data_IF_365450369729
#
_entry.id   IF_365450369729
#
_cell.length_a   1.000
_cell.length_b   1.000
_cell.length_c   1.000
_cell.angle_alpha   90.00
_cell.angle_beta   90.00
_cell.angle_gamma   90.00
#
_symmetry.space_group_name_H-M   'P 1'
#
loop_
_entity.id
_entity.type
_entity.pdbx_description
1 polymer ?
#
# COMPACT_ATOMS: atom_id res chain seq x y z
N UNK A 1 0.63 16.52 6.17
CA UNK A 1 2.04 16.59 6.94
C UNK A 1 2.18 17.70 8.28
N UNK A 2 2.41 19.03 7.10
CA UNK A 2 2.66 20.29 7.70
C UNK A 2 1.52 20.27 8.82
N UNK A 3 0.48 20.45 8.32
CA UNK A 3 -1.02 20.56 9.06
C UNK A 3 -1.03 19.91 10.83
N UNK A 4 -0.61 18.62 10.42
CA UNK A 4 -0.98 17.67 11.61
C UNK A 4 -0.09 17.95 12.70
N UNK A 5 1.16 18.95 12.42
CA UNK A 5 2.24 18.97 13.57
C UNK A 5 1.60 19.98 13.89
N UNK A 6 1.56 21.25 13.38
CA UNK A 6 0.88 22.62 14.01
C UNK A 6 -0.05 22.22 15.17
N UNK A 7 -0.85 21.02 15.21
CA UNK A 7 -1.75 20.87 16.07
C UNK A 7 -1.07 20.44 17.39
N UNK A 8 -0.49 19.30 17.05
CA UNK A 8 0.65 18.90 17.91
C UNK A 8 1.49 19.67 18.82
N UNK A 9 2.33 20.50 18.50
CA UNK A 9 2.76 21.82 18.94
C UNK A 9 1.49 22.91 19.74
N UNK A 10 0.73 22.72 19.08
CA UNK A 10 -0.84 23.65 19.85
C UNK A 10 -1.15 23.17 21.13
N UNK A 11 -1.50 21.37 21.19
CA UNK A 11 -1.71 20.55 22.48
C UNK A 11 -0.76 20.85 23.30
N UNK A 12 0.24 20.89 22.96
CA UNK A 12 1.99 20.58 24.36
C UNK A 12 1.56 22.18 25.26
N UNK A 13 1.43 23.40 24.08
CA UNK A 13 0.63 24.50 24.63
C UNK A 13 -0.14 24.81 25.28
N UNK A 14 -0.95 24.12 24.91
CA UNK A 14 -2.19 24.13 25.97
C UNK A 14 -2.73 22.88 27.41
N UNK A 15 -1.42 22.52 27.31
CA UNK A 15 -1.22 21.58 28.32
C UNK A 15 -0.21 22.36 29.41
N UNK A 16 0.21 23.10 28.75
CA UNK A 16 1.54 23.57 29.61
C UNK A 16 0.65 25.03 30.39
N UNK A 17 -0.16 25.50 29.48
CA UNK A 17 -1.17 26.38 30.45
C UNK A 17 -1.96 25.76 31.46
N UNK A 18 -2.53 24.65 31.35
CA UNK A 18 -3.49 24.59 32.33
C UNK A 18 -3.02 23.62 33.65
N UNK A 19 -1.69 23.53 33.49
CA UNK A 19 -0.43 22.79 34.54
C UNK A 19 -0.66 24.19 35.79
N UNK A 20 -0.18 25.09 34.81
CA UNK A 20 0.18 26.29 35.86
C UNK A 20 -1.55 26.89 36.81
N UNK A 21 -2.30 26.48 36.53
CA UNK A 21 -3.00 27.04 37.57
C UNK A 21 -4.09 25.98 38.94
N UNK A 22 -2.99 24.87 38.89
CA UNK A 22 -2.73 24.05 40.05
C UNK A 22 -1.72 24.04 41.12
N UNK A 23 -0.20 25.06 40.66
CA UNK A 23 0.16 25.17 41.70
C UNK A 23 0.54 26.89 42.28
N UNK A 24 0.11 26.73 43.81
CA UNK A 24 0.28 27.77 44.16
C UNK A 24 1.66 28.41 43.65
N UNK A 25 1.53 30.07 44.59
CA UNK A 25 2.24 31.10 44.01
C UNK A 25 3.63 31.18 44.77
N UNK A 26 4.79 30.28 44.36
CA UNK A 26 5.67 30.76 45.52
C UNK A 26 7.35 30.16 44.21
N UNK A 27 7.08 30.75 43.29
CA UNK A 27 8.78 30.71 41.67
C UNK A 27 8.68 32.19 41.47
N UNK A 28 10.15 32.12 41.24
CA UNK A 28 10.17 33.71 40.64
C UNK A 28 9.80 33.87 39.67
N UNK A 29 8.50 34.74 38.83
CA UNK A 29 8.45 35.00 37.63
C UNK A 29 9.48 34.84 36.45
N UNK A 30 10.50 35.11 36.62
CA UNK A 30 11.80 35.22 35.62
C UNK A 30 12.61 33.63 35.39
N UNK A 31 12.30 33.02 36.25
CA UNK A 31 12.96 31.67 35.99
C UNK A 31 11.68 30.73 34.71
N UNK A 32 11.12 31.03 35.25
CA UNK A 32 9.71 30.54 34.49
C UNK A 32 9.12 30.89 33.11
N UNK A 33 9.80 31.96 32.28
CA UNK A 33 9.86 32.47 31.06
C UNK A 33 11.07 31.69 30.37
N UNK A 34 12.17 31.76 31.18
CA UNK A 34 13.68 31.74 30.51
C UNK A 34 13.12 30.19 30.24
N UNK A 35 13.15 29.43 31.10
CA UNK A 35 12.67 27.67 31.05
C UNK A 35 11.52 27.87 29.24
N UNK A 36 10.73 27.98 29.97
CA UNK A 36 10.02 28.34 28.52
C UNK A 36 10.14 28.39 27.26
N UNK A 37 10.94 29.84 27.31
CA UNK A 37 11.62 30.92 26.33
C UNK A 37 13.31 29.34 25.70
N UNK A 38 13.38 28.42 26.41
CA UNK A 38 14.56 27.38 25.95
C UNK A 38 13.70 26.00 25.79
N UNK A 39 13.04 26.03 26.03
CA UNK A 39 12.18 24.61 25.40
C UNK A 39 11.31 24.96 23.93
N UNK A 40 10.82 26.56 23.94
CA UNK A 40 10.46 26.73 22.44
C UNK A 40 11.58 26.91 21.65
N UNK A 41 12.59 27.43 22.21
CA UNK A 41 13.96 26.99 21.88
C UNK A 41 14.26 25.85 21.07
N UNK A 42 14.63 25.01 21.85
CA UNK A 42 14.88 23.63 21.39
C UNK A 42 14.40 22.65 20.73
N UNK A 43 13.02 23.07 20.96
CA UNK A 43 11.92 22.16 19.70
C UNK A 43 12.13 23.29 18.45
N UNK A 44 12.29 24.37 18.10
CA UNK A 44 12.61 25.30 16.77
C UNK A 44 13.46 24.33 16.23
N UNK A 45 14.66 23.89 17.02
CA UNK A 45 15.97 23.58 16.29
C UNK A 45 15.96 22.01 15.71
N UNK A 46 14.99 21.54 16.66
CA UNK A 46 14.81 19.61 16.23
C UNK A 46 14.36 19.46 15.25
N UNK A 47 13.32 20.02 14.17
CA UNK A 47 12.71 20.18 13.15
C UNK A 47 12.98 20.40 11.87
N UNK A 48 14.53 20.76 12.09
CA UNK A 48 14.83 20.92 10.83
C UNK A 48 15.38 20.37 9.43
N UNK A 49 14.55 19.86 8.40
CA UNK A 49 14.62 18.82 7.50
C UNK A 49 15.33 19.79 6.55
N UNK A 50 16.07 18.81 5.83
CA UNK A 50 16.88 19.56 4.43
C UNK A 50 17.68 19.52 4.83
N UNK A 51 18.72 20.47 3.37
CA UNK A 51 20.28 20.71 3.93
C UNK A 51 20.74 21.48 4.78
N UNK A 52 21.64 21.21 5.39
CA UNK A 52 22.51 22.04 6.59
C UNK A 52 23.97 22.02 6.42
N UNK A 53 24.88 23.29 5.74
CA UNK A 53 25.97 23.44 5.50
C UNK A 53 26.66 24.67 6.27
N UNK A 54 28.10 23.68 7.22
CA UNK A 54 28.42 24.45 8.17
C UNK A 54 29.78 25.28 8.24
N UNK A 55 30.15 25.54 6.55
CA UNK A 55 31.34 25.56 6.27
C UNK A 55 32.71 24.54 5.90
N UNK A 56 32.36 23.61 6.90
CA UNK A 56 32.99 22.06 6.67
C UNK A 56 32.83 21.47 6.34
N UNK A 57 31.52 21.09 6.28
CA UNK A 57 30.45 19.66 6.10
C UNK A 57 29.22 19.99 5.29
N UNK A 58 28.85 19.28 4.59
CA UNK A 58 26.98 19.72 4.57
C UNK A 58 26.37 18.65 4.94
N UNK A 59 25.39 18.20 5.22
CA UNK A 59 24.63 17.10 6.15
C UNK A 59 23.29 17.24 5.50
N UNK A 60 22.44 16.36 5.29
CA UNK A 60 21.08 16.17 4.84
C UNK A 60 20.20 15.31 6.13
N UNK A 61 18.86 16.50 6.71
CA UNK A 61 18.21 15.98 7.60
C UNK A 61 17.17 15.77 7.55
N UNK A 62 16.54 14.51 8.11
CA UNK A 62 15.32 14.34 8.05
C UNK A 62 14.51 13.59 9.11
N UNK A 63 13.43 13.65 9.34
CA UNK A 63 12.60 13.63 10.26
C UNK A 63 11.46 12.36 10.10
N UNK A 64 10.84 11.04 10.51
CA UNK A 64 10.03 10.20 10.20
C UNK A 64 9.28 9.61 11.88
N UNK A 65 8.32 8.94 12.09
CA UNK A 65 7.52 8.26 13.07
C UNK A 65 8.35 7.88 13.32
N UNK A 66 8.98 6.24 12.44
CA UNK A 66 9.29 5.59 13.43
C UNK A 66 11.35 5.74 13.66
N UNK A 67 12.07 6.67 13.11
CA UNK A 67 13.51 6.63 13.25
C UNK A 67 13.50 7.78 14.11
N UNK A 68 13.03 8.75 14.28
CA UNK A 68 13.13 10.11 14.50
C UNK A 68 13.47 10.77 13.85
N UNK A 69 14.36 12.48 14.13
CA UNK A 69 15.57 13.04 13.49
C UNK A 69 16.65 12.21 13.37
N UNK A 70 16.77 11.89 12.04
CA UNK A 70 18.12 11.50 11.12
C UNK A 70 18.99 12.14 10.12
N UNK A 71 20.30 12.52 10.44
CA UNK A 71 20.91 13.55 9.31
C UNK A 71 22.53 12.26 8.58
N UNK A 72 22.84 12.53 7.53
CA UNK A 72 23.82 12.06 6.92
C UNK A 72 24.45 12.92 6.28
N UNK A 73 25.78 12.26 5.94
CA UNK A 73 26.58 13.07 5.25
C UNK A 73 26.54 13.23 3.37
N UNK A 74 26.88 14.61 3.26
CA UNK A 74 26.24 14.93 1.50
C UNK A 74 27.94 15.02 1.26
N UNK A 75 28.03 14.04 0.23
CA UNK A 75 29.21 14.39 -0.63
C UNK A 75 29.58 15.60 -1.60
N UNK A 76 29.64 16.59 -0.70
CA UNK A 76 29.38 18.08 -1.03
C UNK A 76 30.74 18.45 -1.38
N UNK A 77 31.41 19.95 -2.17
CA UNK A 77 32.19 20.36 -1.65
C UNK A 77 31.25 22.15 -0.83
N UNK A 78 31.51 21.72 0.23
CA UNK A 78 31.35 22.90 1.35
C UNK A 78 31.10 24.42 0.69
N UNK A 79 32.35 24.52 -0.05
CA UNK A 79 32.10 26.18 -0.43
C UNK A 79 31.40 26.47 -1.40
N UNK A 80 31.29 26.03 -1.71
CA UNK A 80 29.95 25.63 -3.26
C UNK A 80 29.07 25.50 -3.09
N UNK A 81 28.50 24.79 -2.19
CA UNK A 81 27.36 23.94 -1.82
C UNK A 81 26.49 25.19 -1.61
N UNK A 82 25.01 24.62 -2.74
CA UNK A 82 23.98 26.09 -2.52
C UNK A 82 22.87 24.84 -1.93
N UNK A 83 21.95 25.17 -0.95
CA UNK A 83 20.80 24.49 -0.78
C UNK A 83 19.72 25.29 -1.81
N UNK A 84 18.97 24.61 -2.88
CA UNK A 84 17.76 24.79 -3.69
C UNK A 84 17.06 24.88 -3.16
N UNK A 85 16.02 23.75 -2.54
CA UNK A 85 15.24 23.90 -1.84
C UNK A 85 15.38 23.02 -0.40
N UNK A 86 14.26 22.01 0.26
CA UNK A 86 14.27 21.45 1.09
C UNK A 86 15.02 19.96 0.89
N UNK A 87 14.87 19.74 -0.55
CA UNK A 87 15.06 18.10 -0.97
C UNK A 87 15.88 18.63 -2.37
N UNK A 88 16.43 19.58 -2.73
CA UNK A 88 17.27 19.58 -3.81
C UNK A 88 18.85 20.93 -3.37
N UNK A 89 19.85 20.02 -3.35
CA UNK A 89 20.47 20.87 -3.55
C UNK A 89 22.11 20.65 -4.60
N UNK A 90 22.96 21.84 -5.06
CA UNK A 90 24.31 21.78 -5.57
C UNK A 90 25.55 22.01 -5.13
N UNK A 91 26.37 21.93 -5.74
CA UNK A 91 28.17 22.16 -5.16
C UNK A 91 28.14 22.79 -7.19
N UNK A 92 29.67 22.86 -7.07
CA UNK A 92 29.63 23.60 -8.40
C UNK A 92 30.11 22.39 -9.83
N UNK A 93 30.31 20.93 -8.91
CA UNK A 93 30.16 20.20 -10.00
C UNK A 93 28.99 19.09 -10.12
N UNK A 94 28.26 18.80 -8.96
CA UNK A 94 27.09 17.56 -8.48
C UNK A 94 25.91 18.24 -8.33
N UNK A 95 24.69 17.95 -8.52
CA UNK A 95 23.55 18.11 -7.95
C UNK A 95 23.10 17.04 -7.22
N UNK A 96 21.89 16.96 -6.00
CA UNK A 96 22.05 16.21 -4.85
C UNK A 96 20.33 16.16 -5.18
N UNK A 97 19.78 15.14 -4.26
CA UNK A 97 18.36 15.27 -4.05
C UNK A 97 18.39 14.15 -2.83
N UNK A 98 17.84 14.68 -1.59
CA UNK A 98 17.73 14.55 -0.45
C UNK A 98 19.00 13.90 -0.09
N UNK A 99 19.97 14.23 -0.27
CA UNK A 99 21.59 13.88 0.06
C UNK A 99 22.12 13.41 -0.61
N UNK A 100 21.66 12.58 -1.42
CA UNK A 100 22.36 11.93 -2.54
C UNK A 100 22.73 12.60 -3.71
N UNK A 101 23.83 12.33 -4.18
CA UNK A 101 24.43 12.59 -5.60
C UNK A 101 23.37 12.34 -7.04
N UNK A 102 22.85 12.96 -7.71
CA UNK A 102 21.85 12.97 -8.89
C UNK A 102 23.08 12.72 -10.21
N UNK A 103 23.21 11.08 -10.49
CA UNK A 103 23.90 10.81 -11.39
C UNK A 103 23.47 11.74 -12.98
N UNK A 104 24.90 11.83 -13.11
CA UNK A 104 24.84 12.54 -14.45
C UNK A 104 24.32 14.18 -14.36
N UNK A 105 24.09 14.73 -13.26
CA UNK A 105 23.42 16.00 -13.30
C UNK A 105 24.48 17.15 -13.42
N UNK A 106 24.60 18.38 -13.91
CA UNK A 106 25.68 19.16 -13.82
C UNK A 106 25.15 19.96 -12.85
N UNK A 107 26.15 19.94 -11.77
CA UNK A 107 26.08 21.12 -11.10
C UNK A 107 25.71 22.38 -11.17
N UNK A 108 26.79 22.78 -12.20
CA UNK A 108 26.90 24.10 -12.30
C UNK A 108 26.02 25.12 -13.27
N UNK A 109 24.97 24.22 -14.02
CA UNK A 109 23.47 24.84 -14.43
C UNK A 109 22.53 24.09 -13.71
N UNK A 110 22.31 22.95 -12.84
CA UNK A 110 21.00 22.69 -12.03
C UNK A 110 20.29 23.81 -11.25
N UNK A 111 19.49 23.21 -11.60
CA UNK A 111 17.81 24.45 -11.31
C UNK A 111 16.72 23.33 -10.86
N UNK A 112 16.10 24.35 -9.96
CA UNK A 112 14.65 23.78 -10.06
C UNK A 112 13.41 24.26 -10.21
N UNK A 113 12.68 23.32 -10.89
CA UNK A 113 11.74 24.29 -11.50
C UNK A 113 10.71 24.09 -10.75
N UNK A 114 10.20 22.98 -9.92
CA UNK A 114 8.83 22.99 -9.00
C UNK A 114 9.41 22.24 -7.49
N UNK A 115 8.94 21.92 -6.61
CA UNK A 115 9.56 20.82 -5.30
C UNK A 115 9.98 19.70 -5.87
N UNK A 116 9.20 19.20 -6.93
CA UNK A 116 10.03 17.66 -7.36
C UNK A 116 10.72 17.62 -8.70
N UNK A 117 10.51 18.62 -9.61
CA UNK A 117 11.33 18.67 -10.79
C UNK A 117 12.47 19.84 -11.14
N UNK A 118 13.55 19.18 -11.52
CA UNK A 118 14.63 20.02 -11.90
C UNK A 118 15.29 19.76 -13.04
N UNK A 119 16.32 20.50 -13.42
CA UNK A 119 17.25 20.33 -14.93
C UNK A 119 18.34 21.23 -14.94
N UNK A 120 19.00 20.36 -15.47
CA UNK A 120 20.21 21.15 -15.88
C UNK A 120 20.25 21.61 -17.39
N UNK A 121 21.48 21.99 -18.06
CA UNK A 121 21.37 22.09 -19.46
C UNK A 121 20.74 21.19 -20.25
N UNK A 122 20.95 19.94 -20.00
CA UNK A 122 20.84 18.17 -20.74
C UNK A 122 19.68 17.41 -20.29
N UNK A 123 19.05 17.39 -19.31
CA UNK A 123 18.73 16.83 -18.52
C UNK A 123 17.56 17.40 -17.80
N UNK A 124 16.34 16.66 -17.82
CA UNK A 124 15.45 16.85 -16.78
C UNK A 124 15.17 15.61 -15.22
N UNK A 125 15.00 16.03 -14.44
CA UNK A 125 14.59 15.23 -13.37
C UNK A 125 13.70 15.29 -12.82
N UNK A 126 12.84 14.40 -12.16
CA UNK A 126 11.93 14.12 -10.73
C UNK A 126 12.24 13.52 -9.91
N UNK A 127 12.31 13.95 -8.63
CA UNK A 127 12.48 13.27 -7.59
C UNK A 127 14.20 12.57 -7.43
N UNK A 128 14.89 13.50 -8.04
CA UNK A 128 16.46 12.99 -8.49
C UNK A 128 16.61 12.05 -9.51
N UNK A 129 15.85 11.39 -10.15
CA UNK A 129 15.71 10.63 -10.89
C UNK A 129 15.45 11.16 -12.32
N UNK A 130 16.32 10.93 -13.53
CA UNK A 130 16.33 11.18 -14.78
C UNK A 130 14.56 10.63 -15.26
N UNK A 131 14.51 11.89 -16.19
CA UNK A 131 13.42 11.87 -17.10
C UNK A 131 14.43 11.55 -18.58
N UNK A 132 13.65 10.23 -18.60
CA UNK A 132 14.32 9.79 -20.39
C UNK A 132 13.79 10.69 -21.54
N UNK A 133 14.74 11.23 -22.44
CA UNK A 133 14.57 12.14 -23.42
C UNK A 133 13.61 13.17 -23.63
N UNK A 134 13.47 13.63 -22.15
CA UNK A 134 13.06 14.95 -21.57
C UNK A 134 13.87 15.94 -22.29
N UNK A 135 13.45 17.12 -22.79
CA UNK A 135 14.30 18.23 -23.47
C UNK A 135 14.29 19.36 -22.60
N UNK A 136 14.92 19.62 -22.03
CA UNK A 136 15.01 20.57 -20.92
C UNK A 136 15.07 22.25 -21.25
N UNK A 137 15.33 22.71 -22.31
CA UNK A 137 14.35 23.80 -22.87
C UNK A 137 13.51 24.38 -23.32
N UNK A 138 12.60 23.05 -23.19
CA UNK A 138 11.06 23.81 -23.82
C UNK A 138 10.47 22.64 -22.76
N UNK A 139 10.94 22.30 -21.67
CA UNK A 139 10.38 20.97 -21.06
C UNK A 139 9.12 22.19 -19.38
N UNK A 140 7.87 22.38 -19.52
CA UNK A 140 7.16 23.37 -18.75
C UNK A 140 6.35 22.32 -17.74
N UNK A 141 6.28 22.69 -16.87
CA UNK A 141 5.65 21.66 -15.26
C UNK A 141 4.43 22.09 -15.57
N UNK A 142 3.22 21.30 -15.40
CA UNK A 142 1.67 22.02 -15.19
C UNK A 142 1.07 21.35 -13.96
N UNK A 143 1.64 20.81 -13.93
CA UNK A 143 1.15 20.08 -11.84
C UNK A 143 2.03 19.20 -11.22
N UNK A 144 1.80 18.59 -10.54
CA UNK A 144 2.84 17.35 -9.45
C UNK A 144 3.47 16.49 -9.87
N UNK A 145 2.47 16.03 -11.28
CA UNK A 145 2.33 14.70 -11.71
C UNK A 145 2.72 15.07 -13.11
N UNK A 146 2.06 16.35 -13.46
CA UNK A 146 1.77 16.23 -15.39
C UNK A 146 2.72 17.19 -15.65
N UNK A 147 3.57 16.92 -16.81
CA UNK A 147 4.35 17.81 -17.57
C UNK A 147 4.35 17.75 -19.23
N UNK A 148 5.09 18.66 -19.82
CA UNK A 148 5.29 18.59 -21.17
C UNK A 148 6.52 19.14 -21.73
N UNK A 149 6.94 18.91 -22.65
CA UNK A 149 8.15 19.48 -23.76
C UNK A 149 7.68 19.16 -25.07
N UNK A 150 8.64 20.03 -26.14
CA UNK A 150 8.02 20.09 -27.57
C UNK A 150 7.76 19.01 -28.50
N UNK A 151 8.46 17.46 -27.49
CA UNK A 151 8.15 16.24 -28.10
C UNK A 151 7.02 15.52 -27.46
N UNK A 152 6.75 15.56 -26.50
CA UNK A 152 6.30 14.80 -24.81
C UNK A 152 5.02 15.72 -24.35
N UNK A 153 4.34 14.68 -23.90
CA UNK A 153 3.44 14.70 -22.14
C UNK A 153 4.18 13.82 -21.13
N UNK A 154 4.12 14.14 -20.28
CA UNK A 154 4.91 13.37 -19.01
C UNK A 154 4.22 12.84 -17.74
N UNK A 155 3.72 11.60 -16.99
CA UNK A 155 3.22 11.41 -16.53
C UNK A 155 3.77 10.98 -15.35
N UNK A 156 4.36 11.59 -13.93
CA UNK A 156 5.04 11.29 -12.75
C UNK A 156 6.59 10.91 -13.44
N UNK A 157 7.18 11.61 -14.33
CA UNK A 157 8.61 12.11 -14.74
C UNK A 157 8.05 11.07 -15.93
N UNK A 158 7.31 9.90 -16.47
CA UNK A 158 7.28 8.99 -17.46
C UNK A 158 6.60 9.06 -18.98
N UNK A 159 7.17 9.04 -19.86
CA UNK A 159 7.03 9.84 -20.93
C UNK A 159 5.36 8.82 -21.48
N UNK A 160 4.34 9.70 -21.91
CA UNK A 160 3.40 9.18 -22.69
C UNK A 160 3.27 8.40 -23.74
N UNK A 161 4.20 8.76 -24.84
CA UNK A 161 4.74 8.68 -25.73
C UNK A 161 3.51 9.13 -27.08
N UNK A 162 3.05 10.10 -26.71
CA UNK A 162 1.66 10.81 -27.06
C UNK A 162 2.00 10.60 -29.10
N UNK A 163 0.99 10.18 -29.20
CA UNK A 163 0.92 10.23 -30.93
C UNK A 163 0.37 11.45 -31.87
N UNK A 164 -0.30 12.22 -31.17
CA UNK A 164 -0.51 13.22 -31.50
C UNK A 164 -0.63 14.23 -30.51
N UNK A 165 -0.01 14.95 -30.21
CA UNK A 165 -0.25 16.25 -29.03
C UNK A 165 -1.07 17.22 -29.58
N UNK A 166 -1.18 17.77 -30.91
CA UNK A 166 -2.13 18.52 -31.35
C UNK A 166 -3.73 18.00 -30.55
N UNK A 167 -4.07 16.61 -30.68
CA UNK A 167 -5.58 16.20 -29.88
C UNK A 167 -5.63 15.73 -28.85
N UNK A 168 -4.13 15.84 -28.11
CA UNK A 168 -4.17 15.47 -26.31
C UNK A 168 -5.17 15.91 -25.52
N UNK A 169 -5.56 15.19 -24.68
CA UNK A 169 -6.09 16.52 -23.92
C UNK A 169 -6.84 14.76 -22.77
N UNK A 170 -6.03 15.64 -21.32
CA UNK A 170 -6.61 14.73 -20.04
C UNK A 170 -7.96 14.28 -19.66
N UNK A 171 -8.49 13.18 -19.19
CA UNK A 171 -9.83 13.40 -19.20
C UNK A 171 -10.05 13.46 -18.44
N UNK A 172 -10.14 14.96 -16.97
CA UNK A 172 -10.13 14.64 -15.59
C UNK A 172 -9.34 15.88 -15.09
N UNK A 173 -9.01 16.08 -13.85
CA UNK A 173 -8.15 17.12 -13.26
C UNK A 173 -6.42 16.59 -13.36
N UNK A 174 -6.10 17.38 -14.14
CA UNK A 174 -4.28 17.49 -13.89
C UNK A 174 -3.69 17.44 -12.45
N UNK A 175 -4.40 17.97 -11.79
CA UNK A 175 -3.97 18.57 -10.57
C UNK A 175 -4.10 17.23 -9.73
N UNK A 176 -5.15 16.20 -9.98
CA UNK A 176 -5.88 15.23 -9.16
C UNK A 176 -4.80 13.94 -9.32
N UNK A 177 -4.20 13.17 -8.61
CA UNK A 177 -3.69 11.80 -8.94
C UNK A 177 -4.35 10.56 -9.37
N UNK A 178 -6.16 11.43 -8.88
CA UNK A 178 -7.31 10.29 -9.08
C UNK A 178 -7.75 10.09 -10.73
N UNK A 179 -6.95 11.38 -11.65
CA UNK A 179 -6.98 11.39 -13.30
C UNK A 179 -6.32 10.40 -13.45
N UNK A 180 -6.63 9.49 -13.69
CA UNK A 180 -5.68 8.30 -14.55
C UNK A 180 -6.00 7.95 -16.64
N UNK A 181 -6.80 8.96 -16.71
CA UNK A 181 -6.58 8.92 -18.17
C UNK A 181 -6.75 9.92 -19.08
N UNK A 182 -6.40 9.66 -20.42
CA UNK A 182 -5.84 10.71 -21.51
C UNK A 182 -6.48 9.93 -22.98
N UNK A 183 -6.73 10.76 -23.95
CA UNK A 183 -6.34 10.70 -25.11
C UNK A 183 -5.55 11.35 -25.83
N UNK A 184 -5.52 11.04 -27.21
CA UNK A 184 -5.21 11.87 -28.31
C UNK A 184 -6.26 10.94 -29.51
N UNK A 185 -5.92 11.63 -30.29
CA UNK A 185 -7.23 11.27 -32.09
C UNK A 185 -6.90 9.33 -32.22
N UNK A 186 -5.70 8.87 -31.77
CA UNK A 186 -5.51 8.11 -31.96
C UNK A 186 -5.49 6.51 -30.78
N UNK A 187 -4.87 6.91 -29.51
CA UNK A 187 -4.67 6.43 -28.80
C UNK A 187 -5.85 7.16 -27.49
N UNK A 188 -6.26 6.08 -25.98
CA UNK A 188 -6.08 6.39 -24.94
C UNK A 188 -5.20 6.03 -24.05
N UNK A 189 -4.96 6.70 -22.80
CA UNK A 189 -3.79 6.46 -22.20
C UNK A 189 -4.05 6.37 -20.98
N UNK A 190 -3.89 5.03 -20.42
CA UNK A 190 -4.02 5.50 -18.72
C UNK A 190 -2.42 5.71 -18.15
N UNK A 191 -2.69 6.84 -17.46
CA UNK A 191 -1.93 7.44 -16.63
C UNK A 191 -0.70 6.93 -15.83
N UNK A 192 -0.94 5.96 -15.87
CA UNK A 192 0.23 5.27 -14.39
C UNK A 192 0.28 4.11 -15.08
N UNK A 193 0.50 4.03 -16.60
CA UNK A 193 1.80 3.31 -17.39
C UNK A 193 1.07 2.13 -18.81
N UNK A 194 0.18 2.35 -19.37
CA UNK A 194 -0.25 2.00 -20.35
C UNK A 194 -0.88 3.21 -21.70
N UNK A 195 -0.29 2.47 -22.65
CA UNK A 195 -1.24 3.03 -24.05
C UNK A 195 -2.45 2.05 -24.70
N UNK A 196 -3.73 2.70 -24.63
CA UNK A 196 -4.62 1.50 -25.76
C UNK A 196 -4.38 1.84 -27.05
N UNK A 197 -4.35 1.26 -28.20
CA UNK A 197 -4.35 1.43 -29.33
C UNK A 197 -6.04 0.95 -29.92
N UNK A 198 -6.10 1.97 -31.06
CA UNK A 198 -7.05 0.87 -31.32
C UNK A 198 -8.84 1.38 -30.31
N UNK A 199 -9.03 2.66 -30.34
CA UNK A 199 -9.97 3.48 -29.23
C UNK A 199 -11.02 4.32 -30.03
N UNK A 200 -12.00 4.19 -30.07
CA UNK A 200 -13.05 5.17 -30.72
C UNK A 200 -12.82 6.39 -30.12
N UNK A 201 -12.08 7.66 -30.57
CA UNK A 201 -11.88 9.04 -30.17
C UNK A 201 -13.39 9.38 -29.60
N UNK A 202 -14.14 9.47 -30.75
CA UNK A 202 -15.33 10.54 -29.76
C UNK A 202 -16.04 9.88 -29.12
N UNK A 203 -15.58 8.54 -28.62
CA UNK A 203 -17.05 8.02 -27.49
C UNK A 203 -15.78 7.09 -26.45
N UNK A 204 -15.07 7.69 -26.31
CA UNK A 204 -13.68 7.15 -25.54
C UNK A 204 -13.74 7.83 -23.93
N UNK A 205 -14.38 7.36 -23.32
CA UNK A 205 -14.53 8.64 -21.96
C UNK A 205 -14.20 7.32 -20.31
N UNK A 206 -13.46 8.03 -19.57
CA UNK A 206 -13.86 6.95 -18.06
C UNK A 206 -14.81 7.18 -17.75
N UNK A 207 -15.11 5.28 -16.76
CA UNK A 207 -16.02 5.21 -15.97
C UNK A 207 -15.99 5.72 -15.04
N UNK A 208 -17.11 6.74 -14.45
CA UNK A 208 -17.26 7.45 -13.37
C UNK A 208 -17.40 6.96 -11.91
N UNK A 209 -16.44 6.76 -11.17
CA UNK A 209 -16.00 6.36 -10.26
C UNK A 209 -17.44 6.97 -9.38
N UNK A 210 -18.43 7.00 -8.44
CA UNK A 210 -19.21 7.35 -8.34
C UNK A 210 -19.38 7.76 -6.63
N UNK A 211 -18.46 7.14 -6.20
CA UNK A 211 -18.53 6.66 -4.76
C UNK A 211 -15.88 6.41 -4.53
N UNK A 212 -16.48 6.62 -3.30
CA UNK A 212 -14.64 6.88 -2.94
C UNK A 212 -14.45 5.22 -2.70
N UNK A 213 -15.37 3.98 -2.87
CA UNK A 213 -14.54 2.46 -2.81
C UNK A 213 -14.21 2.15 -4.28
N UNK A 214 -14.62 3.18 -5.07
CA UNK A 214 -14.69 2.86 -7.02
C UNK A 214 -13.06 3.55 -7.36
N UNK A 215 -12.20 2.52 -8.10
CA UNK A 215 -11.12 2.77 -8.42
C UNK A 215 -10.90 3.94 -9.56
N UNK A 216 -11.95 4.21 -10.49
CA UNK A 216 -11.69 5.22 -11.57
C UNK A 216 -11.07 4.39 -12.36
N UNK A 217 -10.60 3.11 -12.64
CA UNK A 217 -9.44 2.80 -13.05
C UNK A 217 -10.33 1.70 -14.52
N UNK A 218 -11.24 2.17 -14.78
CA UNK A 218 -12.39 1.48 -15.99
C UNK A 218 -12.28 2.91 -17.14
N UNK A 219 -12.50 2.07 -17.95
CA UNK A 219 -12.36 3.22 -19.49
C UNK A 219 -13.30 2.43 -20.36
N UNK A 220 -14.30 3.28 -20.92
CA UNK A 220 -14.85 2.43 -22.29
C UNK A 220 -15.07 3.82 -23.69
N UNK A 221 -15.49 2.59 -24.68
CA UNK A 221 -15.65 3.31 -25.76
C UNK A 221 -17.26 2.87 -26.36
N UNK A 222 -17.31 3.08 -27.65
CA UNK A 222 -18.72 2.42 -28.09
C UNK A 222 -18.94 1.07 -28.19
N UNK A 223 -17.55 0.73 -28.25
CA UNK A 223 -17.34 -0.86 -28.90
C UNK A 223 -16.64 -1.39 -27.73
N UNK A 224 -15.93 -1.23 -26.40
CA UNK A 224 -15.27 -2.23 -26.34
C UNK A 224 -15.19 -1.45 -24.51
N UNK A 225 -14.61 -2.03 -23.22
CA UNK A 225 -15.11 -1.31 -22.40
C UNK A 225 -13.13 -1.82 -21.76
N UNK A 226 -12.36 -0.71 -21.29
CA UNK A 226 -10.97 -1.45 -21.00
C UNK A 226 -10.67 -0.99 -19.04
N UNK A 227 -10.15 -1.81 -18.37
CA UNK A 227 -9.21 -1.89 -17.09
C UNK A 227 -7.77 -1.60 -17.26
N UNK A 228 -7.62 -0.50 -16.52
CA UNK A 228 -6.05 0.05 -16.87
C UNK A 228 -5.56 -0.02 -18.48
N UNK A 229 -4.94 -0.60 -18.75
CA UNK A 229 -4.63 -0.23 -20.45
C UNK A 229 -4.82 -1.38 -21.15
N UNK A 230 -5.67 -2.63 -20.52
CA UNK A 230 -6.21 -3.55 -21.47
C UNK A 230 -7.13 -3.78 -21.18
N UNK A 231 -7.80 -3.90 -22.77
CA UNK A 231 -9.28 -4.52 -23.28
C UNK A 231 -10.22 -5.46 -22.16
N UNK A 232 -10.77 -5.54 -21.64
CA UNK A 232 -11.91 -6.14 -20.95
C UNK A 232 -12.99 -7.44 -21.92
N UNK A 233 -12.40 -8.24 -21.49
CA UNK A 233 -13.23 -9.18 -22.81
C UNK A 233 -14.67 -9.47 -22.90
N UNK A 234 -15.45 -9.81 -23.81
CA UNK A 234 -16.20 -9.78 -23.59
C UNK A 234 -17.71 -8.84 -23.01
N UNK A 235 -16.91 -7.46 -22.11
CA UNK A 235 -18.00 -6.39 -21.26
C UNK A 235 -18.93 -5.86 -22.39
N UNK A 236 -19.98 -5.47 -22.13
CA UNK A 236 -21.09 -5.10 -22.84
C UNK A 236 -20.68 -3.10 -22.30
N UNK A 237 -20.23 -2.18 -23.28
CA UNK A 237 -19.39 -0.94 -23.01
C UNK A 237 -20.83 -0.46 -22.69
N UNK A 238 -22.12 -0.32 -23.38
CA UNK A 238 -23.42 0.51 -23.01
C UNK A 238 -24.13 0.02 -22.02
N UNK A 239 -23.82 -1.14 -20.95
CA UNK A 239 -24.42 -1.15 -19.53
C UNK A 239 -23.58 -1.05 -18.39
N UNK A 240 -22.08 -1.38 -18.68
CA UNK A 240 -20.99 -1.28 -18.15
C UNK A 240 -20.73 0.01 -17.07
N UNK A 241 -20.57 -0.65 -15.65
CA UNK A 241 -20.30 0.33 -14.99
C UNK A 241 -19.33 -0.23 -13.65
N UNK A 242 -18.89 0.89 -13.17
CA UNK A 242 -18.15 0.31 -11.83
C UNK A 242 -18.73 -0.23 -10.43
N UNK A 243 -18.73 -1.30 -9.81
CA UNK A 243 -19.85 -0.97 -8.54
C UNK A 243 -18.98 -1.18 -7.65
N UNK A 244 -17.70 -1.15 -7.51
CA UNK A 244 -17.01 -1.62 -6.61
C UNK A 244 -15.49 -1.48 -6.84
N UNK A 245 -14.66 -1.61 -5.61
CA UNK A 245 -13.11 -0.96 -5.58
C UNK A 245 -12.50 -2.59 -6.92
N UNK A 246 -12.29 -1.71 -7.82
CA UNK A 246 -11.53 -2.89 -8.78
C UNK A 246 -12.94 -3.70 -9.79
N UNK A 247 -14.08 -3.48 -9.20
CA UNK A 247 -15.21 -4.41 -9.68
C UNK A 247 -15.42 -3.77 -10.79
N UNK A 248 -15.86 -4.20 -11.88
CA UNK A 248 -16.78 -3.42 -12.67
C UNK A 248 -18.27 -4.98 -13.25
N UNK A 249 -18.84 -4.11 -13.64
CA UNK A 249 -20.24 -4.78 -13.75
C UNK A 249 -21.16 -4.72 -14.89
N UNK A 250 -21.33 -5.59 -16.13
CA UNK A 250 -22.77 -5.40 -17.20
C UNK A 250 -23.64 -6.14 -16.86
N UNK A 251 -24.77 -5.79 -17.74
CA UNK A 251 -25.69 -6.84 -17.67
C UNK A 251 -25.59 -8.67 -17.90
N UNK A 252 -24.52 -8.83 -17.86
CA UNK A 252 -23.97 -10.20 -18.02
C UNK A 252 -23.61 -10.79 -16.98
N UNK A 253 -22.48 -10.09 -16.30
CA UNK A 253 -21.82 -10.42 -15.44
C UNK A 253 -21.21 -9.62 -14.25
N UNK A 254 -20.42 -9.72 -13.35
CA UNK A 254 -19.49 -8.95 -12.51
C UNK A 254 -17.37 -9.25 -13.39
N UNK A 255 -16.84 -8.52 -12.86
CA UNK A 255 -15.52 -8.27 -13.28
C UNK A 255 -14.87 -7.74 -12.57
N UNK A 256 -13.36 -8.67 -11.90
CA UNK A 256 -12.76 -8.28 -11.34
C UNK A 256 -11.37 -7.64 -11.97
N UNK A 257 -10.80 -6.67 -11.46
CA UNK A 257 -10.36 -6.03 -12.35
C UNK A 257 -9.95 -6.47 -13.65
N UNK A 258 -10.98 -6.43 -14.29
CA UNK A 258 -11.09 -6.70 -15.44
C UNK A 258 -11.11 -8.06 -16.22
N UNK A 259 -10.85 -8.92 -15.08
CA UNK A 259 -11.11 -10.11 -15.66
C UNK A 259 -12.85 -10.90 -15.28
N UNK A 260 -13.92 -11.24 -16.56
CA UNK A 260 -14.79 -11.68 -16.21
C UNK A 260 -14.99 -12.91 -15.02
N UNK A 261 -15.55 -12.97 -14.35
CA UNK A 261 -16.25 -13.58 -12.91
C UNK A 261 -17.52 -14.38 -13.66
N UNK A 262 -18.23 -15.50 -12.67
CA UNK A 262 -19.13 -16.18 -12.64
C UNK A 262 -20.11 -15.66 -12.02
N UNK A 263 -20.33 -14.09 -11.33
CA UNK A 263 -21.15 -13.52 -10.80
C UNK A 263 -21.94 -12.51 -11.43
N UNK A 264 -23.39 -12.91 -11.89
CA UNK A 264 -24.27 -12.57 -12.68
C UNK A 264 -24.55 -11.47 -12.14
N UNK A 265 -24.75 -11.06 -10.55
CA UNK A 265 -25.22 -9.30 -10.37
C UNK A 265 -23.97 -9.44 -8.78
N UNK A 266 -23.24 -8.86 -8.96
CA UNK A 266 -22.67 -8.24 -7.89
C UNK A 266 -23.06 -7.56 -6.31
N UNK A 267 -24.26 -7.45 -6.68
CA UNK A 267 -25.19 -6.65 -5.52
C UNK A 267 -25.65 -7.58 -4.98
N UNK A 268 -26.22 -8.90 -5.33
CA UNK A 268 -26.50 -9.84 -4.58
C UNK A 268 -25.48 -10.89 -3.41
N UNK A 269 -24.28 -10.50 -3.78
CA UNK A 269 -23.18 -10.93 -2.96
C UNK A 269 -23.32 -10.62 -1.68
N UNK A 270 -23.25 -11.88 -0.48
CA UNK A 270 -23.39 -11.73 0.49
C UNK A 270 -22.22 -12.25 1.37
N UNK A 271 -21.12 -11.21 2.06
CA UNK A 271 -20.04 -12.53 2.86
C UNK A 271 -19.96 -13.29 4.33
N UNK A 272 -20.10 -14.73 3.79
CA UNK A 272 -20.29 -15.39 4.78
C UNK A 272 -18.76 -15.94 5.24
N UNK A 273 -18.37 -15.43 5.43
CA UNK A 273 -16.51 -15.46 6.21
C UNK A 273 -15.88 -15.01 5.54
N UNK A 274 -14.49 -14.53 6.15
CA UNK A 274 -13.46 -13.18 5.71
C UNK A 274 -13.18 -13.74 4.21
N UNK A 275 -12.91 -12.92 3.26
CA UNK A 275 -12.98 -12.96 2.08
C UNK A 275 -13.33 -14.30 1.55
N UNK A 276 -14.99 -14.63 2.03
CA UNK A 276 -15.84 -15.59 0.98
C UNK A 276 -17.11 -15.24 1.39
N UNK A 277 -17.91 -15.22 -0.26
CA UNK A 277 -18.94 -14.65 -0.55
C UNK A 277 -20.03 -15.56 -0.74
N UNK A 278 -21.02 -15.12 -0.77
CA UNK A 278 -21.98 -16.11 -1.93
C UNK A 278 -22.73 -15.71 -2.41
N UNK A 279 -23.67 -15.87 -3.44
CA UNK A 279 -24.69 -15.74 -4.17
C UNK A 279 -26.08 -16.34 -4.34
N UNK A 280 -26.41 -16.78 -2.86
CA UNK A 280 -27.53 -17.73 -2.49
C UNK A 280 -27.19 -19.20 -3.65
N UNK A 281 -26.15 -19.01 -4.58
CA UNK A 281 -26.24 -20.78 -5.20
C UNK A 281 -24.76 -21.06 -4.93
N UNK A 282 -23.96 -20.35 -4.97
CA UNK A 282 -22.56 -20.45 -4.97
C UNK A 282 -21.59 -19.74 -3.82
N UNK A 283 -20.49 -20.75 -3.60
CA UNK A 283 -19.83 -19.92 -2.76
C UNK A 283 -18.07 -19.55 -3.67
N UNK A 284 -18.00 -18.14 -2.93
CA UNK A 284 -17.26 -17.81 -3.71
C UNK A 284 -15.70 -16.96 -2.99
N UNK A 285 -14.77 -17.57 -3.74
CA UNK A 285 -13.68 -17.20 -3.01
C UNK A 285 -13.30 -15.34 -3.04
N UNK A 286 -12.30 -14.55 -2.23
CA UNK A 286 -11.76 -13.23 -2.63
C UNK A 286 -11.17 -13.01 -4.28
N UNK A 287 -11.51 -13.81 -5.35
CA UNK A 287 -11.15 -13.55 -6.42
C UNK A 287 -12.12 -14.19 -7.29
N UNK A 288 -13.65 -14.12 -6.72
CA UNK A 288 -14.81 -14.60 -7.52
C UNK A 288 -14.53 -15.97 -8.29
N UNK A 289 -14.04 -16.90 -7.52
CA UNK A 289 -13.87 -18.53 -8.47
C UNK A 289 -14.68 -19.31 -7.36
N UNK A 290 -15.31 -19.75 -8.20
CA UNK A 290 -16.59 -20.32 -7.25
C UNK A 290 -16.20 -21.82 -6.28
N UNK A 291 -15.82 -22.01 -5.17
CA UNK A 291 -15.92 -22.78 -4.53
C UNK A 291 -16.08 -24.45 -4.76
N UNK A 292 -15.16 -25.29 -5.20
CA UNK A 292 -15.73 -26.74 -5.86
C UNK A 292 -16.48 -27.30 -4.56
N UNK A 293 -17.77 -27.83 -5.14
CA UNK A 293 -18.04 -28.79 -4.24
C UNK A 293 -19.03 -28.51 -2.85
N UNK A 294 -19.15 -26.76 -2.40
CA UNK A 294 -19.64 -26.26 -1.54
C UNK A 294 -20.58 -26.27 -1.61
N UNK A 295 -21.52 -26.96 -0.47
CA UNK A 295 -22.53 -26.75 0.04
C UNK A 295 -23.23 -25.75 0.55
N UNK A 296 -24.33 -24.38 0.23
CA UNK A 296 -24.13 -23.09 0.37
C UNK A 296 -25.38 -23.17 1.60
N UNK A 297 -26.15 -24.26 1.67
CA UNK A 297 -27.10 -23.80 2.65
C UNK A 297 -26.34 -24.76 4.19
N UNK A 298 -25.11 -24.71 4.44
CA UNK A 298 -24.28 -25.38 5.47
C UNK A 298 -23.09 -24.62 5.65
N UNK A 299 -23.08 -24.63 4.52
CA UNK A 299 -21.18 -23.80 4.59
C UNK A 299 -21.32 -22.38 5.54
N UNK A 300 -20.32 -22.68 6.59
CA UNK A 300 -20.20 -21.93 7.75
C UNK A 300 -18.07 -21.50 7.71
N UNK A 301 -18.12 -20.42 8.23
CA UNK A 301 -16.77 -19.95 9.01
C UNK A 301 -16.30 -20.20 10.25
N UNK A 302 -15.59 -21.47 10.46
CA UNK A 302 -14.87 -21.78 11.21
C UNK A 302 -13.91 -20.80 12.01
N UNK A 303 -13.18 -20.46 11.50
CA UNK A 303 -11.93 -19.73 12.22
C UNK A 303 -11.12 -19.50 11.17
N UNK A 304 -10.50 -17.72 11.15
CA UNK A 304 -9.48 -17.49 10.08
C UNK A 304 -9.63 -18.03 8.96
N UNK A 305 -9.12 -18.41 8.36
CA UNK A 305 -8.71 -19.26 6.82
C UNK A 305 -9.57 -20.45 6.81
N UNK A 306 -10.42 -21.24 7.98
CA UNK A 306 -10.80 -22.35 8.07
C UNK A 306 -12.43 -22.26 7.84
N UNK A 307 -12.78 -23.18 7.19
CA UNK A 307 -14.40 -23.27 6.64
C UNK A 307 -14.88 -24.77 6.19
N UNK A 308 -16.11 -24.60 6.68
CA UNK A 308 -16.81 -26.29 6.51
C UNK A 308 -18.21 -26.44 6.04
N UNK A 309 -18.36 -27.07 5.43
CA UNK A 309 -20.13 -27.40 5.53
C UNK A 309 -20.46 -28.93 5.89
N UNK A 310 -21.57 -29.53 5.19
CA UNK A 310 -21.46 -30.67 5.58
C UNK A 310 -20.64 -32.33 5.68
N UNK A 311 -20.17 -31.44 4.44
CA UNK A 311 -19.48 -32.61 3.64
C UNK A 311 -18.10 -32.86 3.47
N UNK A 312 -16.94 -31.27 3.56
CA UNK A 312 -15.95 -30.83 3.47
C UNK A 312 -15.54 -29.96 4.40
N UNK A 313 -13.98 -29.43 4.58
CA UNK A 313 -13.91 -28.81 4.99
C UNK A 313 -12.43 -28.22 3.88
N UNK A 314 -12.50 -26.43 4.15
CA UNK A 314 -11.42 -25.65 2.96
C UNK A 314 -10.60 -25.12 4.59
N UNK A 315 -9.61 -24.83 3.80
CA UNK A 315 -8.27 -24.11 4.58
C UNK A 315 -8.24 -22.76 3.32
N UNK A 316 -8.86 -21.92 3.53
CA UNK A 316 -9.04 -20.76 2.38
C UNK A 316 -10.11 -21.21 1.27
N UNK A 317 -9.23 -20.99 0.03
CA UNK A 317 -10.24 -21.69 -1.38
C UNK A 317 -9.70 -22.74 -1.41
N UNK A 318 -9.01 -23.83 -0.44
CA UNK A 318 -8.54 -24.99 -0.81
C UNK A 318 -8.92 -26.18 -0.20
N UNK A 319 -10.14 -27.28 -0.98
CA UNK A 319 -10.50 -28.34 -0.45
C UNK A 319 -9.21 -29.20 0.52
N UNK A 320 -9.52 -29.41 1.41
CA UNK A 320 -8.55 -30.05 2.47
C UNK A 320 -9.24 -31.56 2.66
N UNK A 321 -8.16 -32.31 1.95
CA UNK A 321 -8.44 -33.75 1.39
C UNK A 321 -8.85 -34.81 2.60
N UNK A 322 -9.64 -35.15 2.70
CA UNK A 322 -9.42 -36.64 3.96
C UNK A 322 -10.13 -36.03 5.41
N UNK A 323 -10.45 -34.67 5.40
CA UNK A 323 -10.75 -34.04 6.40
C UNK A 323 -12.19 -34.50 6.71
N UNK A 324 -12.51 -35.05 8.14
CA UNK A 324 -14.07 -35.26 8.73
C UNK A 324 -14.51 -34.12 9.25
N UNK A 325 -15.38 -33.45 8.31
CA UNK A 325 -16.42 -32.09 9.00
C UNK A 325 -16.60 -31.70 10.16
N UNK A 326 -17.33 -33.05 10.35
CA UNK A 326 -18.17 -33.18 11.69
C UNK A 326 -17.12 -33.28 13.20
N UNK A 327 -16.09 -33.72 13.01
CA UNK A 327 -14.88 -33.97 14.28
C UNK A 327 -14.21 -32.45 13.96
N UNK A 328 -13.89 -32.16 12.98
CA UNK A 328 -12.98 -30.65 12.41
C UNK A 328 -13.03 -29.54 13.51
N UNK A 329 -11.64 -29.67 14.14
CA UNK A 329 -11.35 -28.42 14.78
C UNK A 329 -10.29 -27.78 14.11
N UNK A 330 -10.41 -26.34 14.36
CA UNK A 330 -8.57 -25.64 14.18
C UNK A 330 -8.09 -25.68 15.30
N UNK A 331 -7.33 -25.73 15.31
CA UNK A 331 -5.91 -25.87 16.46
C UNK A 331 -5.51 -24.17 16.65
N UNK A 332 -6.34 -23.68 17.69
CA UNK A 332 -6.41 -22.33 18.18
C UNK A 332 -4.70 -21.73 18.08
N UNK A 333 -4.46 -20.14 17.78
CA UNK A 333 -3.37 -19.94 18.08
C UNK A 333 -3.33 -18.88 19.18
N UNK A 334 -2.81 -19.41 20.46
CA UNK A 334 -2.05 -18.41 21.42
C UNK A 334 -1.74 -17.12 20.74
N UNK A 335 -1.53 -15.59 21.11
CA UNK A 335 -0.40 -14.64 21.15
C UNK A 335 -0.98 -13.86 19.75
N UNK A 336 -0.37 -12.76 20.01
CA UNK A 336 -0.28 -11.68 18.90
C UNK A 336 0.20 -12.08 17.36
N UNK A 337 0.06 -12.23 16.46
CA UNK A 337 0.39 -12.62 15.02
C UNK A 337 0.61 -13.57 14.96
N UNK A 338 -0.26 -15.02 15.19
CA UNK A 338 0.24 -16.34 14.58
C UNK A 338 -0.97 -16.84 13.58
N UNK A 339 -0.50 -17.16 12.56
CA UNK A 339 -1.27 -17.84 11.46
C UNK A 339 -2.04 -19.20 12.25
N UNK A 340 -3.56 -19.22 12.02
CA UNK A 340 -4.40 -20.04 12.14
C UNK A 340 -4.33 -21.21 11.40
N UNK A 341 -2.90 -21.71 10.83
CA UNK A 341 -2.63 -22.88 10.25
C UNK A 341 -3.10 -24.59 10.41
N UNK A 342 -2.79 -24.90 11.57
CA UNK A 342 -3.30 -25.58 11.95
C UNK A 342 -4.51 -26.34 12.26
N UNK A 343 -5.56 -27.47 11.75
CA UNK A 343 -6.78 -28.20 11.95
C UNK A 343 -6.28 -29.38 12.54
N UNK A 344 -7.35 -30.07 13.01
CA UNK A 344 -7.13 -31.74 13.34
C UNK A 344 -8.96 -32.44 13.41
N UNK A 345 -8.97 -33.12 12.97
CA UNK A 345 -10.33 -33.93 13.21
C UNK A 345 -10.05 -35.25 14.07
N UNK A 346 -10.50 -36.63 13.71
CA UNK A 346 -10.71 -37.54 15.08
C UNK A 346 -9.59 -38.37 14.54
N UNK A 347 -8.94 -38.31 13.33
CA UNK A 347 -7.80 -39.19 12.49
C UNK A 347 -6.57 -38.13 12.40
N UNK A 348 -6.69 -36.96 12.06
CA UNK A 348 -5.89 -36.88 11.30
C UNK A 348 -5.36 -35.02 11.95
N UNK A 349 -4.20 -34.80 11.44
CA UNK A 349 -3.62 -33.38 11.86
C UNK A 349 -3.33 -32.27 10.61
N UNK A 350 -3.59 -31.16 10.20
CA UNK A 350 -3.19 -30.26 8.94
C UNK A 350 -2.61 -29.27 9.41
N UNK A 351 -1.98 -29.08 8.37
CA UNK A 351 -1.33 -27.64 7.62
C UNK A 351 -1.74 -27.31 6.66
N UNK A 352 -2.53 -26.10 6.87
CA UNK A 352 -2.74 -25.62 5.36
C UNK A 352 -4.43 -26.76 5.23
N UNK A 353 -4.45 -27.03 3.89
CA UNK A 353 -4.84 -28.02 3.34
C UNK A 353 -4.21 -29.46 3.15
N UNK A 354 -3.14 -29.54 3.68
CA UNK A 354 -2.39 -31.01 3.91
C UNK A 354 -2.26 -31.49 5.17
N UNK A 355 -1.99 -32.73 5.34
CA UNK A 355 -2.14 -33.79 6.18
C UNK A 355 -1.08 -33.72 6.66
N UNK A 356 -0.53 -33.30 8.19
CA UNK A 356 0.68 -34.11 8.67
C UNK A 356 0.64 -35.03 9.12
N UNK A 357 1.72 -36.28 8.52
CA UNK A 357 1.84 -37.57 8.39
C UNK A 357 2.37 -37.93 9.76
N UNK A 358 1.79 -38.65 10.55
CA UNK A 358 2.26 -39.01 11.73
C UNK A 358 1.97 -38.59 12.71
N UNK A 359 0.82 -37.17 12.68
CA UNK A 359 1.01 -36.58 13.74
C UNK A 359 -0.32 -37.34 14.80
N UNK A 360 -0.45 -37.20 15.86
CA UNK A 360 -1.52 -37.72 16.94
C UNK A 360 -2.59 -36.80 17.13
N UNK A 361 -3.29 -36.59 16.66
CA UNK A 361 -5.05 -35.59 16.52
C UNK A 361 -5.33 -35.25 18.25
N UNK A 362 -5.27 -37.14 18.56
CA UNK A 362 -5.22 -36.65 20.12
C UNK A 362 -4.73 -35.69 21.56
N UNK A 363 -3.54 -35.97 20.96
CA UNK A 363 -2.65 -35.04 21.56
C UNK A 363 -1.95 -33.74 21.11
N UNK A 364 -1.96 -33.58 19.54
CA UNK A 364 -1.70 -32.41 19.30
C UNK A 364 -2.22 -30.68 19.64
N UNK A 365 -1.43 -30.39 20.11
CA UNK A 365 -1.58 -28.14 20.56
C UNK A 365 -0.41 -27.64 20.72
N UNK A 366 -1.12 -26.79 20.74
CA UNK A 366 -0.39 -25.56 21.06
C UNK A 366 0.02 -24.77 22.25
N UNK A 367 1.11 -24.55 22.29
CA UNK A 367 1.78 -24.51 24.07
C UNK A 367 2.05 -22.57 23.88
N UNK A 368 1.87 -21.08 24.12
CA UNK A 368 2.43 -20.39 24.08
C UNK A 368 2.66 -19.98 25.31
N UNK A 369 4.44 -19.53 25.37
CA UNK A 369 4.84 -19.32 26.58
C UNK A 369 4.36 -17.61 27.28
N UNK A 370 4.69 -17.21 28.70
CA UNK A 370 4.55 -16.46 29.19
C UNK A 370 5.45 -14.97 28.61
N UNK A 371 6.14 -14.98 27.59
CA UNK A 371 6.45 -13.88 27.20
C UNK A 371 5.66 -13.33 25.87
N UNK A 372 4.91 -14.09 25.89
CA UNK A 372 4.11 -13.71 24.43
C UNK A 372 4.22 -13.97 23.19
N UNK A 373 5.72 -13.89 22.98
CA UNK A 373 6.21 -14.03 21.43
C UNK A 373 6.70 -15.15 21.09
N UNK A 374 6.79 -16.07 21.63
CA UNK A 374 7.21 -17.39 21.56
C UNK A 374 6.01 -18.58 21.78
N UNK A 375 6.00 -19.35 20.80
CA UNK A 375 4.94 -20.99 20.78
C UNK A 375 5.37 -21.85 20.44
N UNK A 376 5.00 -22.89 20.08
CA UNK A 376 5.05 -24.51 20.01
C UNK A 376 3.90 -25.18 20.08
N UNK A 377 4.28 -26.24 18.62
CA UNK A 377 3.33 -26.86 18.55
C UNK A 377 3.91 -28.07 18.59
N UNK A 378 3.17 -29.23 19.32
CA UNK A 378 3.68 -30.53 19.56
C UNK A 378 2.50 -31.57 19.46
N UNK A 379 3.08 -32.84 19.47
CA UNK A 379 2.15 -34.00 20.08
C UNK A 379 2.84 -34.49 21.52
N UNK A 380 2.29 -35.99 21.63
CA UNK A 380 3.23 -36.56 22.34
C UNK A 380 4.48 -37.06 22.74
N UNK A 381 4.31 -37.37 20.66
CA UNK A 381 5.31 -38.15 20.45
C UNK A 381 6.85 -36.65 20.11
N UNK A 382 6.66 -35.43 19.38
CA UNK A 382 7.03 -34.65 18.40
C UNK A 382 6.63 -32.88 18.78
N UNK A 383 7.70 -32.14 18.35
CA UNK A 383 8.01 -30.96 18.25
C UNK A 383 7.52 -30.63 16.33
N UNK A 384 6.62 -30.37 16.62
CA UNK A 384 6.20 -29.52 14.57
C UNK A 384 6.97 -28.51 14.55
N UNK A 385 6.91 -27.25 15.45
CA UNK A 385 7.33 -26.12 14.91
C UNK A 385 7.56 -25.14 16.39
N UNK A 386 8.49 -24.41 17.00
CA UNK A 386 8.64 -23.56 17.89
C UNK A 386 9.51 -24.69 18.27
N UNK A 387 10.12 -23.92 19.48
CA UNK A 387 11.51 -24.16 20.44
C UNK A 387 11.00 -25.66 21.17
N UNK A 388 12.18 -26.52 21.77
CA UNK A 388 12.10 -27.45 22.84
C UNK A 388 12.37 -26.51 24.01
N UNK A 389 11.77 -26.29 24.94
CA UNK A 389 11.87 -25.49 26.12
C UNK A 389 11.34 -26.58 27.63
N UNK A 390 12.30 -26.33 28.50
CA UNK A 390 12.91 -27.09 29.88
C UNK A 390 10.54 -27.22 30.53
N UNK A 391 9.68 -25.87 29.68
CA UNK A 391 8.79 -25.64 30.48
C UNK A 391 7.84 -26.77 29.54
N UNK A 392 7.89 -27.07 28.16
CA UNK A 392 7.13 -27.87 27.58
C UNK A 392 7.48 -29.37 27.88
N UNK A 393 9.18 -29.34 28.42
CA UNK A 393 9.55 -31.36 28.47
C UNK A 393 8.47 -31.33 29.76
N UNK A 394 8.34 -30.31 31.22
CA UNK A 394 8.05 -30.06 31.96
C UNK A 394 6.05 -30.91 32.03
N UNK A 395 5.72 -29.77 31.28
CA UNK A 395 4.22 -30.26 30.69
C UNK A 395 4.11 -32.05 29.98
N UNK A 396 4.89 -31.72 29.26
CA UNK A 396 4.83 -33.12 28.54
C UNK A 396 4.94 -34.29 29.84
N UNK A 397 6.07 -34.41 30.74
CA UNK A 397 6.30 -35.46 31.81
C UNK A 397 4.98 -35.16 32.51
N UNK A 398 4.58 -33.91 32.77
CA UNK A 398 3.14 -34.20 33.81
C UNK A 398 1.97 -34.89 32.95
N UNK A 399 1.84 -34.52 31.78
CA UNK A 399 0.62 -35.20 30.79
C UNK A 399 0.73 -36.46 30.52
N UNK A 400 1.82 -36.79 30.46
CA UNK A 400 1.91 -37.87 29.26
C UNK A 400 2.96 -39.12 30.02
N UNK A 401 3.47 -38.97 31.16
CA UNK A 401 4.69 -39.28 31.55
C UNK A 401 5.67 -39.87 31.00
N UNK A 402 6.29 -38.79 30.01
CA UNK A 402 7.42 -38.62 29.64
C UNK A 402 8.70 -37.67 30.17
#
# INVERSE_FOLDING_TARGET
MKGFMLIFCSLLIAFGATAQSKLGSQTPKKSIFITSILLVLVTLVSCSVGYKNDGKEVTWHTWNEGSGHTSRHVDADPKTFEKLNDDYGRDKKHAFYEGDIINGADGGSFRVLTKSYAADNTHVYVSGKLIEKAHPATFKVHSYYFAEDANDFYWDGKALNVRDKSTFKILGSSDSWETHWAKDKYNGYYLAGGVITDIDYETFHPIEAKTPDQSGDYAADKHKVFFMDKEVPGADPATFKEVDFYIGQDKHRAYNKGIPTQIKDYSNLTEVGRLMYSDGTNIYDSHFNILPKADVATFEHISDNWYKDKSHVWWSSQLVAGANPETFQPVPAGGFGGDFNYGKDDKHVFWNDSIIQGADPGSFEKMTFPDGDSWTVFDRNRIYEGKDSPKLREYLKKKYGK
#
